data_IF_192093174672
#
_entry.id   IF_192093174672
#
_cell.length_a   1.000
_cell.length_b   1.000
_cell.length_c   1.000
_cell.angle_alpha   90.00
_cell.angle_beta   90.00
_cell.angle_gamma   90.00
#
_symmetry.space_group_name_H-M   'P 1'
#
loop_
_entity.id
_entity.type
_entity.pdbx_description
1 polymer ?
#
# COMPACT_ATOMS: atom_id res chain seq x y z
N UNK A 1 -15.31 2.69 8.44
CA UNK A 1 -14.19 1.19 8.85
C UNK A 1 -13.10 1.56 9.91
N UNK A 2 -12.68 0.30 10.36
CA UNK A 2 -10.99 0.52 10.82
C UNK A 2 -10.20 -0.56 9.93
N UNK A 3 -8.79 0.37 10.03
CA UNK A 3 -7.78 -0.46 9.28
C UNK A 3 -6.69 -0.06 10.33
N UNK A 4 -6.18 -1.73 10.66
CA UNK A 4 -4.84 -1.42 11.23
C UNK A 4 -3.82 -0.96 10.89
N UNK A 5 -2.86 -0.25 11.71
CA UNK A 5 -2.22 1.02 11.94
C UNK A 5 -0.97 0.14 11.02
N UNK A 6 -0.84 -1.23 11.01
CA UNK A 6 0.49 -2.23 11.01
C UNK A 6 0.56 -2.14 9.41
N UNK A 7 -0.93 -2.15 8.66
CA UNK A 7 -1.44 -2.30 7.33
C UNK A 7 -0.80 -1.07 6.91
N UNK A 8 -1.48 -0.18 7.36
CA UNK A 8 -0.99 1.29 6.48
C UNK A 8 0.54 1.55 6.59
N UNK A 9 0.92 1.30 7.90
CA UNK A 9 2.80 1.56 7.92
C UNK A 9 2.75 0.50 6.37
N UNK A 10 3.11 -1.02 6.60
CA UNK A 10 3.65 -1.63 5.37
C UNK A 10 4.07 -1.00 4.10
N UNK A 11 2.14 -0.63 3.89
CA UNK A 11 1.40 -0.31 2.89
C UNK A 11 2.31 1.36 2.20
N UNK A 12 2.77 2.14 3.09
CA UNK A 12 3.24 3.18 2.55
C UNK A 12 5.14 2.82 2.12
N UNK A 13 5.54 1.78 2.58
CA UNK A 13 6.45 1.29 1.62
C UNK A 13 6.94 1.16 0.04
N UNK A 14 5.65 0.76 0.11
CA UNK A 14 5.36 0.95 -1.72
C UNK A 14 4.38 1.86 -2.53
N UNK A 15 3.86 3.04 -1.53
CA UNK A 15 3.77 4.57 -2.15
C UNK A 15 4.92 5.28 -3.12
N UNK A 16 4.35 5.55 -4.14
CA UNK A 16 5.60 6.37 -4.79
C UNK A 16 5.72 7.95 -4.54
N UNK A 17 7.04 8.03 -4.37
CA UNK A 17 7.73 9.49 -4.01
C UNK A 17 7.62 10.23 -5.21
N UNK A 18 7.27 9.99 -6.30
CA UNK A 18 7.77 10.38 -7.74
C UNK A 18 6.27 11.29 -7.58
N UNK A 19 6.67 13.17 -8.05
CA UNK A 19 5.96 13.71 -8.09
C UNK A 19 5.13 13.77 -9.56
N UNK A 20 5.56 13.66 -10.66
CA UNK A 20 5.26 12.91 -11.47
C UNK A 20 4.08 12.34 -11.22
N UNK A 21 4.11 11.32 -11.08
CA UNK A 21 3.17 9.61 -10.65
C UNK A 21 2.84 10.36 -9.15
N UNK A 22 1.94 11.60 -8.99
CA UNK A 22 1.00 12.10 -7.87
C UNK A 22 -0.18 10.94 -7.54
N UNK A 23 -0.64 10.32 -8.91
CA UNK A 23 -1.70 9.54 -8.11
C UNK A 23 -1.27 8.13 -7.51
N UNK A 24 -0.02 7.57 -7.57
CA UNK A 24 0.33 6.50 -6.78
C UNK A 24 0.97 7.36 -5.41
N UNK A 25 0.86 8.53 -5.03
CA UNK A 25 1.52 9.24 -4.34
C UNK A 25 0.79 9.18 -2.88
N UNK A 26 0.17 8.07 -2.49
CA UNK A 26 -1.18 7.88 -1.44
C UNK A 26 -1.59 6.09 -1.12
N UNK A 27 -2.75 6.14 -0.70
CA UNK A 27 -3.31 4.86 -0.13
C UNK A 27 -4.51 4.75 -1.01
N UNK A 28 -4.82 3.86 -1.57
CA UNK A 28 -5.67 3.79 -2.61
C UNK A 28 -6.65 2.67 -1.99
N UNK A 29 -7.53 3.30 -1.33
CA UNK A 29 -9.22 2.15 -0.74
C UNK A 29 -9.93 2.29 -1.89
N UNK A 30 -9.84 0.64 -2.61
CA UNK A 30 -11.13 0.07 -3.66
C UNK A 30 -12.61 -0.31 -2.83
N UNK A 31 -13.44 0.47 -3.73
CA UNK A 31 -14.69 -0.70 -3.22
C UNK A 31 -14.58 -1.78 -3.43
N UNK A 32 -13.71 -2.70 -4.15
CA UNK A 32 -13.49 -4.05 -4.35
C UNK A 32 -13.00 -4.44 -2.39
N UNK A 33 -13.22 -3.88 -1.55
CA UNK A 33 -12.30 -4.59 -0.21
C UNK A 33 -10.88 -4.55 -0.25
N UNK A 34 -10.40 -4.12 -1.25
CA UNK A 34 -8.79 -3.78 -1.01
C UNK A 34 -8.32 -2.51 -0.60
N UNK A 35 -6.90 -2.81 0.31
CA UNK A 35 -6.07 -1.28 0.43
C UNK A 35 -4.85 -1.80 -0.75
N UNK A 36 -4.90 -0.99 -1.44
CA UNK A 36 -3.93 -0.54 -2.47
C UNK A 36 -2.65 0.35 -2.29
N UNK A 37 -1.00 0.10 -3.05
CA UNK A 37 -0.18 1.00 -3.00
C UNK A 37 1.05 0.38 -3.86
N UNK A 38 1.66 1.36 -4.92
CA UNK A 38 2.66 1.23 -5.60
C UNK A 38 3.46 2.14 -6.03
N UNK A 39 4.57 1.86 -6.56
CA UNK A 39 5.26 2.91 -6.70
C UNK A 39 6.02 2.97 -8.80
N UNK A 40 5.20 1.74 -8.95
CA UNK A 40 5.17 1.11 -10.09
C UNK A 40 6.60 0.04 -10.28
N UNK A 41 7.25 -0.20 -9.64
CA UNK A 41 8.49 -1.24 -9.29
C UNK A 41 7.66 -2.32 -8.11
N UNK A 42 6.99 -1.92 -7.47
CA UNK A 42 6.17 -2.93 -6.17
C UNK A 42 5.21 -2.66 -5.92
N UNK A 43 4.56 -3.79 -5.49
CA UNK A 43 2.98 -3.31 -5.13
C UNK A 43 2.51 -4.11 -3.40
N UNK A 44 1.51 -3.53 -2.45
CA UNK A 44 1.66 -3.96 -1.72
C UNK A 44 -0.24 -3.89 -1.63
N UNK A 45 -0.89 -5.05 -1.38
CA UNK A 45 -2.03 -5.26 -1.54
C UNK A 45 -2.58 -6.25 -0.27
N UNK A 46 -3.56 -5.25 0.37
CA UNK A 46 -4.14 -5.98 1.32
C UNK A 46 -5.81 -6.21 1.34
N UNK A 47 -6.02 -7.00 2.32
CA UNK A 47 -7.88 -7.07 2.12
C UNK A 47 -8.30 -6.46 3.33
N UNK A 48 -9.34 -5.94 3.02
CA UNK A 48 -10.03 -4.89 4.02
C UNK A 48 -11.34 -5.37 4.45
N UNK A 49 -11.80 -5.45 6.19
CA UNK A 49 -12.41 -5.96 6.52
C UNK A 49 -14.19 -5.68 6.13
N UNK A 50 -14.21 -3.89 5.86
CA UNK A 50 -15.19 -3.39 5.45
C UNK A 50 -14.94 -2.71 4.08
N UNK A 51 -15.86 -2.81 3.22
CA UNK A 51 -14.99 -1.95 1.95
C UNK A 51 -16.16 -0.17 1.90
N UNK A 52 -15.20 0.62 1.33
CA UNK A 52 -15.33 1.81 1.25
C UNK A 52 -16.24 2.32 0.09
N UNK A 53 -16.97 3.44 0.44
CA UNK A 53 -18.47 3.92 -0.49
C UNK A 53 -17.66 4.37 -1.69
N UNK A 54 -16.73 4.78 -2.41
CA UNK A 54 -16.12 5.01 -3.41
C UNK A 54 -14.75 4.45 -3.43
N UNK A 55 -13.91 4.65 -4.44
CA UNK A 55 -12.57 4.22 -4.70
C UNK A 55 -12.18 5.60 -4.34
N UNK A 56 -10.94 5.57 -3.21
CA UNK A 56 -10.28 6.75 -3.25
C UNK A 56 -8.56 6.27 -2.72
N UNK A 57 -7.91 7.56 -3.23
CA UNK A 57 -6.51 7.59 -3.20
C UNK A 57 -6.33 8.56 -1.53
N UNK A 58 -6.18 8.33 -0.41
CA UNK A 58 -5.52 9.18 1.02
C UNK A 58 -4.67 9.20 0.61
N UNK A 59 -4.19 10.70 0.47
CA UNK A 59 -2.66 11.42 -0.02
C UNK A 59 -1.66 10.69 1.31
N UNK A 60 -0.38 10.29 0.69
CA UNK A 60 0.58 9.71 1.95
C UNK A 60 0.63 10.63 3.27
N UNK A 61 0.69 12.13 2.91
CA UNK A 61 1.23 13.06 4.05
C UNK A 61 -0.17 13.23 4.68
N UNK A 62 -1.17 12.56 4.58
CA UNK A 62 -2.28 12.62 5.65
C UNK A 62 -2.24 11.21 6.43
N UNK A 63 -2.60 10.25 5.13
CA UNK A 63 -1.98 9.03 6.21
C UNK A 63 -0.87 8.45 7.05
N UNK A 64 0.55 9.52 6.90
CA UNK A 64 1.74 9.23 7.77
C UNK A 64 1.04 10.35 8.56
N UNK A 65 0.56 11.43 8.71
CA UNK A 65 0.49 12.37 9.93
C UNK A 65 -0.38 11.87 10.79
N UNK A 66 -1.65 10.81 10.24
CA UNK A 66 -2.53 10.00 11.32
C UNK A 66 -1.65 9.34 11.77
N UNK A 67 -1.39 7.96 10.81
CA UNK A 67 -0.36 7.39 11.86
C UNK A 67 0.63 7.79 13.44
N UNK A 68 1.00 9.22 12.61
CA UNK A 68 1.64 10.02 13.94
C UNK A 68 1.01 10.25 14.98
N UNK A 69 0.23 10.66 14.54
CA UNK A 69 -1.04 11.35 15.61
C UNK A 69 -1.49 9.83 16.66
N UNK A 70 -2.13 9.32 15.84
CA UNK A 70 -2.49 8.11 16.64
C UNK A 70 -1.53 6.90 17.63
N UNK A 71 -0.36 7.30 17.03
CA UNK A 71 1.09 6.82 18.26
C UNK A 71 0.82 5.36 17.88
N UNK A 72 1.99 5.17 18.20
CA UNK A 72 3.10 3.88 18.24
C UNK A 72 2.03 2.48 18.96
N UNK A 73 1.26 2.83 19.96
CA UNK A 73 0.52 2.00 20.41
C UNK A 73 -1.11 1.38 19.80
N UNK A 74 -1.04 2.67 19.12
CA UNK A 74 -2.51 2.63 18.56
C UNK A 74 -2.82 1.03 17.58
N UNK A 75 -4.22 0.38 17.87
CA UNK A 75 -4.08 -0.82 17.24
C UNK A 75 -4.41 -0.64 15.32
N UNK A 76 -5.46 0.34 15.71
CA UNK A 76 -6.78 0.11 14.60
C UNK A 76 -7.07 2.01 14.09
N UNK A 77 -6.72 2.34 12.84
CA UNK A 77 -7.36 4.02 12.56
C UNK A 77 -8.71 3.80 12.12
N UNK A 78 -9.36 4.50 12.65
CA UNK A 78 -10.53 4.95 11.73
C UNK A 78 -10.75 5.58 10.86
N UNK A 79 -11.50 5.08 9.28
CA UNK A 79 -11.33 5.89 8.36
C UNK A 79 -12.65 5.74 7.55
N UNK A 80 -12.92 7.24 7.43
CA UNK A 80 -14.62 7.31 6.43
C UNK A 80 -14.12 7.55 5.31
N UNK A 81 -14.88 7.15 4.33
CA UNK A 81 -14.98 7.89 2.72
C UNK A 81 -16.48 8.24 2.70
N UNK A 82 -17.00 9.42 3.02
CA UNK A 82 -18.40 10.06 2.06
C UNK A 82 -18.47 10.24 0.95
N UNK A 83 -19.27 9.74 0.45
CA UNK A 83 -19.85 10.72 -0.95
C UNK A 83 -21.12 11.34 -0.97
N UNK A 84 -20.73 12.62 -0.93
CA UNK A 84 -22.01 13.51 -0.99
C UNK A 84 -22.29 14.26 -2.51
N UNK A 85 -23.59 14.51 -2.45
CA UNK A 85 -24.37 15.28 -3.81
C UNK A 85 -24.69 14.63 -4.54
N UNK A 86 -25.86 14.85 -5.18
CA UNK A 86 -26.85 13.83 -6.12
C UNK A 86 -26.56 14.16 -7.66
N UNK A 87 -25.71 15.43 -8.06
CA UNK A 87 -25.95 15.93 -9.24
C UNK A 87 -24.67 15.68 -9.74
N UNK A 88 -23.58 16.53 -8.77
CA UNK A 88 -21.76 16.35 -8.84
C UNK A 88 -21.34 15.26 -7.41
N UNK A 89 -21.33 14.58 -7.66
CA UNK A 89 -20.77 13.35 -6.39
C UNK A 89 -19.34 13.83 -6.00
N UNK A 90 -19.35 14.38 -4.74
CA UNK A 90 -17.69 14.52 -4.27
C UNK A 90 -17.43 13.70 -3.05
N UNK A 91 -16.40 13.44 -3.15
CA UNK A 91 -15.91 12.32 -2.38
C UNK A 91 -14.94 13.01 -0.93
N UNK A 92 -15.40 13.01 0.69
CA UNK A 92 -14.18 13.70 1.21
C UNK A 92 -14.37 12.44 2.81
N UNK A 93 -13.49 12.70 3.13
CA UNK A 93 -13.03 11.42 4.37
C UNK A 93 -12.22 12.15 5.31
N UNK A 94 -12.18 11.26 6.55
CA UNK A 94 -11.74 11.37 7.40
C UNK A 94 -10.40 9.97 7.67
N UNK A 95 -9.02 10.17 8.22
CA UNK A 95 -8.07 8.95 8.90
C UNK A 95 -7.98 9.49 10.12
N UNK A 96 -8.52 9.19 10.90
CA UNK A 96 -8.13 9.23 11.90
C UNK A 96 -8.34 10.66 13.02
N UNK A 97 -8.21 11.75 13.19
CA UNK A 97 -8.46 13.25 13.33
C UNK A 97 -8.22 13.99 12.61
N UNK A 98 -7.66 13.60 11.31
CA UNK A 98 -7.35 14.66 10.04
C UNK A 98 -8.43 14.12 9.29
N UNK A 99 -8.97 15.74 8.31
CA UNK A 99 -9.72 15.45 7.36
C UNK A 99 -8.91 15.22 6.25
N UNK A 100 -8.97 14.79 4.90
CA UNK A 100 -8.20 14.57 3.71
C UNK A 100 -9.12 14.74 2.88
N UNK A 101 -8.64 15.56 1.48
CA UNK A 101 -8.77 15.45 -0.04
C UNK A 101 -8.36 14.51 -0.72
N UNK A 102 -9.05 13.25 -1.11
CA UNK A 102 -8.86 12.67 -1.95
C UNK A 102 -8.11 13.02 -3.00
N UNK A 103 -6.60 12.18 -3.79
CA UNK A 103 -6.39 12.83 -4.78
C UNK A 103 -7.00 13.03 -6.24
N UNK A 104 -6.57 14.04 -6.98
CA UNK A 104 -7.12 14.12 -7.97
C UNK A 104 -6.77 13.11 -9.32
N UNK A 105 -6.75 12.01 -8.94
CA UNK A 105 -6.58 11.19 -9.89
C UNK A 105 -7.48 9.60 -9.97
N UNK A 106 -7.09 8.88 -10.96
CA UNK A 106 -7.42 7.33 -11.20
C UNK A 106 -6.49 6.60 -10.83
N UNK A 107 -7.01 5.26 -10.03
CA UNK A 107 -5.55 4.76 -9.67
C UNK A 107 -5.38 3.47 -10.73
N UNK A 108 -4.46 3.10 -11.18
CA UNK A 108 -4.41 2.21 -12.32
C UNK A 108 -4.94 0.83 -11.75
N UNK A 109 -5.60 -0.09 -13.15
CA UNK A 109 -6.19 -0.98 -12.47
C UNK A 109 -5.18 -1.60 -12.18
N UNK A 110 -4.53 -2.04 -11.42
CA UNK A 110 -3.64 -2.67 -10.20
C UNK A 110 -3.62 -4.70 -10.69
N UNK A 111 -5.06 -4.96 -10.88
CA UNK A 111 -5.23 -6.55 -11.40
C UNK A 111 -4.45 -7.01 -12.00
N UNK A 112 -3.94 -6.36 -13.42
CA UNK A 112 -3.07 -6.61 -14.33
C UNK A 112 -2.25 -6.95 -14.28
N UNK A 113 -1.10 -6.51 -13.03
CA UNK A 113 -0.12 -7.20 -13.21
C UNK A 113 -0.03 -7.56 -11.71
N UNK A 114 -0.95 -8.25 -10.92
CA UNK A 114 -0.91 -9.32 -9.90
C UNK A 114 -0.77 -10.88 -10.87
N UNK A 115 0.39 -11.51 -10.38
CA UNK A 115 0.58 -12.44 -11.01
C UNK A 115 -0.53 -14.09 -10.88
N UNK A 116 -0.93 -14.57 -11.83
CA UNK A 116 -2.07 -15.30 -11.18
C UNK A 116 -1.50 -16.93 -11.59
N UNK A 117 -0.48 -17.14 -12.12
CA UNK A 117 0.44 -18.48 -11.94
C UNK A 117 0.11 -18.99 -13.76
N UNK A 118 -0.79 -18.08 -14.32
CA UNK A 118 -0.84 -18.89 -15.90
C UNK A 118 0.37 -18.12 -17.18
N UNK A 119 0.80 -16.78 -16.53
CA UNK A 119 2.29 -16.32 -17.28
C UNK A 119 3.12 -17.11 -17.66
N UNK A 120 3.20 -16.84 -18.95
CA UNK A 120 4.56 -17.94 -19.42
C UNK A 120 5.29 -16.77 -19.27
N UNK A 121 7.00 -17.63 -19.16
CA UNK A 121 8.19 -16.72 -18.83
C UNK A 121 8.17 -15.39 -20.04
N UNK A 122 8.79 -14.29 -19.98
CA UNK A 122 9.60 -13.62 -21.01
C UNK A 122 9.97 -14.37 -21.78
N UNK A 123 9.65 -14.33 -23.09
CA UNK A 123 10.70 -14.68 -24.24
C UNK A 123 11.79 -13.90 -24.36
N UNK A 124 12.16 -12.66 -23.90
CA UNK A 124 13.17 -11.88 -24.47
C UNK A 124 14.25 -12.70 -23.68
N UNK A 125 15.61 -12.17 -24.25
CA UNK A 125 16.82 -12.89 -24.29
C UNK A 125 17.18 -12.59 -22.62
N UNK A 126 17.11 -11.59 -22.09
CA UNK A 126 17.44 -11.17 -20.77
C UNK A 126 16.44 -11.69 -19.60
N UNK A 127 15.74 -12.18 -20.04
CA UNK A 127 14.42 -13.13 -19.27
C UNK A 127 14.62 -14.63 -19.33
N UNK A 128 15.75 -15.02 -19.86
CA UNK A 128 16.49 -16.51 -20.08
C UNK A 128 16.24 -17.16 -18.73
N UNK A 129 15.70 -18.41 -18.94
CA UNK A 129 15.64 -19.25 -17.54
C UNK A 129 17.65 -19.58 -16.38
N UNK A 130 17.89 -18.46 -15.53
CA UNK A 130 18.94 -18.65 -15.01
C UNK A 130 19.18 -17.11 -15.14
N UNK A 131 18.30 -16.42 -15.28
CA UNK A 131 18.61 -14.38 -15.21
C UNK A 131 17.57 -13.86 -14.41
N UNK A 132 17.23 -14.27 -13.53
CA UNK A 132 16.59 -13.75 -11.95
C UNK A 132 17.19 -12.86 -11.57
N UNK A 133 16.54 -11.32 -11.93
CA UNK A 133 17.05 -10.36 -11.27
C UNK A 133 15.73 -10.20 -10.38
N UNK A 134 16.51 -9.98 -9.00
CA UNK A 134 15.83 -8.91 -8.08
C UNK A 134 16.44 -7.77 -7.73
N UNK A 135 16.00 -6.71 -7.59
CA UNK A 135 16.77 -5.67 -6.87
C UNK A 135 16.51 -5.72 -5.19
N UNK A 136 17.65 -5.74 -4.77
CA UNK A 136 18.14 -6.06 -3.02
C UNK A 136 17.81 -5.07 -2.46
N UNK A 137 16.90 -4.04 -2.80
CA UNK A 137 15.84 -2.92 -1.84
C UNK A 137 15.25 -3.19 -1.95
N UNK A 138 14.14 -3.87 -2.61
CA UNK A 138 13.01 -5.07 -2.66
C UNK A 138 13.17 -5.65 -1.56
N UNK A 139 14.10 -6.56 -1.45
CA UNK A 139 13.77 -7.68 -0.29
C UNK A 139 13.86 -7.06 1.07
N UNK A 140 14.68 -5.95 1.21
CA UNK A 140 15.11 -5.05 2.68
C UNK A 140 13.58 -4.42 2.76
N UNK A 141 12.85 -4.20 1.52
CA UNK A 141 11.65 -3.67 2.41
C UNK A 141 10.30 -4.49 2.64
N UNK A 142 10.54 -5.76 2.24
CA UNK A 142 9.48 -6.79 2.33
C UNK A 142 10.14 -7.35 3.84
N UNK A 143 11.81 -7.41 4.31
CA UNK A 143 11.84 -7.65 6.02
C UNK A 143 11.43 -6.59 6.87
N UNK A 144 11.33 -5.13 6.13
CA UNK A 144 10.72 -4.46 7.11
C UNK A 144 9.27 -4.77 7.12
N UNK A 145 8.18 -4.88 6.08
CA UNK A 145 7.25 -5.59 5.96
C UNK A 145 7.03 -6.32 6.93
N UNK A 146 7.54 -7.72 6.88
CA UNK A 146 7.36 -8.78 7.49
C UNK A 146 7.33 -7.94 9.09
N UNK A 147 8.68 -7.28 9.16
CA UNK A 147 8.33 -6.71 10.71
C UNK A 147 7.36 -6.64 11.30
N UNK A 148 6.71 -5.22 10.49
CA UNK A 148 5.45 -4.57 10.80
C UNK A 148 4.59 -5.28 10.83
N UNK A 149 4.45 -6.40 9.97
CA UNK A 149 3.23 -7.00 10.37
C UNK A 149 2.71 -8.13 10.56
N UNK A 150 4.36 -9.18 11.28
CA UNK A 150 4.27 -10.32 12.10
C UNK A 150 4.81 -10.13 13.17
N UNK A 151 5.44 -9.12 13.39
CA UNK A 151 6.49 -9.02 14.54
C UNK A 151 8.22 -8.66 14.25
N UNK A 152 8.93 -8.64 15.42
CA UNK A 152 10.04 -9.08 15.14
C UNK A 152 10.42 -10.58 15.52
N UNK A 153 10.74 -11.35 14.20
CA UNK A 153 10.95 -12.59 14.04
C UNK A 153 12.72 -12.98 15.46
N UNK A 154 12.10 -13.82 16.24
CA UNK A 154 13.23 -14.34 16.91
C UNK A 154 14.66 -14.62 16.14
N UNK A 155 15.26 -13.69 15.45
CA UNK A 155 16.20 -14.08 14.67
C UNK A 155 17.85 -15.00 15.41
N UNK A 156 17.38 -14.89 17.32
CA UNK A 156 18.29 -15.78 17.81
C UNK A 156 18.74 -17.13 17.01
N UNK A 157 18.28 -17.28 15.77
CA UNK A 157 18.58 -18.53 15.63
C UNK A 157 19.54 -18.50 13.92
N UNK A 158 19.23 -17.38 13.24
CA UNK A 158 20.15 -16.91 11.95
C UNK A 158 21.28 -16.12 12.64
N UNK A 159 22.29 -16.37 12.30
CA UNK A 159 23.68 -15.35 12.29
C UNK A 159 23.69 -15.58 10.73
N UNK A 160 24.26 -14.14 10.58
CA UNK A 160 25.29 -14.05 9.14
C UNK A 160 26.14 -13.80 9.47
N UNK A 161 27.41 -14.64 9.44
CA UNK A 161 28.82 -14.36 9.66
C UNK A 161 29.43 -13.80 8.04
N UNK A 162 30.45 -12.01 8.40
CA UNK A 162 31.00 -12.38 7.11
C UNK A 162 32.06 -12.86 7.35
N UNK A 163 32.28 -13.45 6.31
CA UNK A 163 33.87 -14.14 5.69
C UNK A 163 34.11 -13.12 5.12
#
# INVERSE_FOLDING_TARGET
MLIATDLLKAALLCASSEESRYYLRGVHLSTTGHLVTTDGHRMFVARLNERPAADVIIPYSDVQAALKLAGARCKDIEVTVDVTGSALPQVTGKIHSIAYSPVDGTFPDWRRVVPTGEELPSGKPDDAPGAVHFNHAYVGDMAKMATILCGKADTAQSMLHPV
#
